data_IF_929210049474
#
_entry.id   IF_929210049474
#
_cell.length_a   1.000
_cell.length_b   1.000
_cell.length_c   1.000
_cell.angle_alpha   90.00
_cell.angle_beta   90.00
_cell.angle_gamma   90.00
#
_symmetry.space_group_name_H-M   'P 1'
#
loop_
_entity.id
_entity.type
_entity.pdbx_description
1 polymer ?
#
# COMPACT_ATOMS: atom_id res chain seq x y z
N UNK A 1 0.42 41.40 71.60
CA UNK A 1 -0.28 41.21 71.71
C UNK A 1 -1.48 41.13 70.43
N UNK A 2 -0.84 40.47 69.05
CA UNK A 2 -1.31 40.63 67.90
C UNK A 2 -2.87 39.96 68.21
N UNK A 3 -3.61 40.90 67.37
CA UNK A 3 -4.81 40.64 67.92
C UNK A 3 -5.31 40.17 65.78
N UNK A 4 -5.41 38.94 65.40
CA UNK A 4 -5.77 38.10 64.42
C UNK A 4 -7.11 38.42 64.34
N UNK A 5 -7.51 39.30 63.20
CA UNK A 5 -9.29 39.40 62.91
C UNK A 5 -9.94 38.35 62.55
N UNK A 6 -10.96 37.67 62.83
CA UNK A 6 -12.12 37.08 62.43
C UNK A 6 -11.96 36.81 61.19
N UNK A 7 -11.94 37.85 59.90
CA UNK A 7 -11.36 37.78 58.38
C UNK A 7 -10.22 36.78 58.39
N UNK A 8 -9.06 37.33 59.11
CA UNK A 8 -7.65 36.51 59.12
C UNK A 8 -7.67 34.92 58.90
N UNK A 9 -8.53 34.27 60.19
CA UNK A 9 -8.84 33.29 60.77
C UNK A 9 -9.57 31.90 59.57
N UNK A 10 -10.92 33.19 59.58
CA UNK A 10 -11.72 32.14 58.00
C UNK A 10 -10.43 32.02 56.80
N UNK A 11 -10.09 33.05 56.61
CA UNK A 11 -9.01 32.77 55.43
C UNK A 11 -7.88 31.85 55.10
N UNK A 12 -7.01 31.44 56.85
CA UNK A 12 -6.42 30.57 57.12
C UNK A 12 -6.77 29.02 57.37
N UNK A 13 -8.26 29.23 57.67
CA UNK A 13 -9.16 27.79 57.59
C UNK A 13 -9.24 26.93 56.19
N UNK A 14 -9.84 28.07 54.92
CA UNK A 14 -10.02 27.95 54.38
C UNK A 14 -8.94 27.57 53.38
N UNK A 15 -7.62 27.82 53.53
CA UNK A 15 -6.27 27.63 52.82
C UNK A 15 -5.81 26.20 53.51
N UNK A 16 -6.04 25.96 54.40
CA UNK A 16 -5.40 24.83 54.88
C UNK A 16 -6.30 23.67 54.70
N UNK A 17 -7.54 23.65 54.33
CA UNK A 17 -8.50 23.09 53.59
C UNK A 17 -8.62 22.57 52.69
N UNK A 18 -8.01 23.78 51.74
CA UNK A 18 -7.34 23.64 50.35
C UNK A 18 -6.28 22.61 50.08
N UNK A 19 -5.22 22.69 51.02
CA UNK A 19 -3.92 22.01 51.10
C UNK A 19 -4.44 20.24 51.57
N UNK A 20 -5.45 20.15 52.58
CA UNK A 20 -5.97 19.43 52.79
C UNK A 20 -6.88 18.12 51.88
N UNK A 21 -7.18 18.91 51.23
CA UNK A 21 -7.89 18.43 49.74
C UNK A 21 -7.27 18.25 48.32
N UNK A 22 -6.40 17.73 49.16
CA UNK A 22 -4.80 17.54 48.23
C UNK A 22 -5.23 16.37 47.43
N UNK A 23 -5.45 17.14 46.34
CA UNK A 23 -4.76 16.41 44.61
C UNK A 23 -3.47 15.90 44.78
N UNK A 24 -3.72 14.55 45.27
CA UNK A 24 -2.29 13.47 45.69
C UNK A 24 -2.11 13.75 44.22
N UNK A 25 -1.27 14.48 43.71
CA UNK A 25 -0.22 14.30 42.31
C UNK A 25 0.62 12.92 42.83
N UNK A 26 0.51 12.09 42.53
CA UNK A 26 0.81 10.93 43.05
C UNK A 26 2.15 11.17 41.74
N UNK A 27 2.93 11.48 42.73
CA UNK A 27 4.30 11.31 41.41
C UNK A 27 4.51 9.72 41.55
N UNK A 28 4.22 9.09 40.15
CA UNK A 28 4.44 7.72 39.94
C UNK A 28 6.09 7.73 39.55
N UNK A 29 6.84 7.52 40.48
CA UNK A 29 8.11 6.88 39.86
C UNK A 29 8.16 6.10 39.15
N UNK A 30 8.35 6.24 37.89
CA UNK A 30 8.82 5.21 36.96
C UNK A 30 8.95 3.65 37.70
N UNK A 31 8.68 2.67 37.33
CA UNK A 31 9.70 1.55 37.56
C UNK A 31 10.77 1.08 36.69
N UNK A 32 12.08 1.03 37.41
CA UNK A 32 12.86 0.75 36.37
C UNK A 32 12.99 -0.09 35.19
N UNK A 33 11.84 -1.07 35.30
CA UNK A 33 11.40 -1.77 34.42
C UNK A 33 10.92 -1.07 33.62
N UNK A 34 9.84 -0.17 33.71
CA UNK A 34 8.96 0.77 32.97
C UNK A 34 9.97 1.64 31.86
N UNK A 35 10.90 2.18 32.49
CA UNK A 35 11.93 3.10 32.28
C UNK A 35 12.74 2.02 30.97
N UNK A 36 13.31 1.04 31.41
CA UNK A 36 13.90 0.09 30.01
C UNK A 36 12.90 -0.63 29.10
N UNK A 37 11.82 -0.75 29.21
CA UNK A 37 10.94 -0.81 28.50
C UNK A 37 10.47 -0.07 27.26
N UNK A 38 10.64 1.41 27.97
CA UNK A 38 10.35 2.69 27.06
C UNK A 38 11.20 3.03 26.08
N UNK A 39 12.77 2.69 26.91
CA UNK A 39 14.06 2.94 25.61
C UNK A 39 13.96 1.64 24.97
N UNK A 40 13.61 0.47 25.44
CA UNK A 40 13.42 -0.58 24.28
C UNK A 40 12.37 -0.65 23.55
N UNK A 41 11.06 -0.02 23.52
CA UNK A 41 10.10 0.67 22.58
C UNK A 41 11.06 2.43 21.25
N UNK A 42 11.63 2.84 22.44
CA UNK A 42 12.22 3.94 21.37
C UNK A 42 13.16 3.59 19.94
N UNK A 43 13.98 2.82 21.03
CA UNK A 43 15.07 1.95 19.82
C UNK A 43 14.38 1.06 18.88
N UNK A 44 13.36 0.45 19.57
CA UNK A 44 12.42 -0.06 18.09
C UNK A 44 11.78 0.64 16.90
N UNK A 45 11.07 1.49 17.69
CA UNK A 45 10.34 3.08 16.71
C UNK A 45 11.59 3.40 15.68
N UNK A 46 12.91 3.96 16.35
CA UNK A 46 13.67 4.49 15.47
C UNK A 46 14.14 3.50 14.26
N UNK A 47 14.06 2.14 15.03
CA UNK A 47 15.39 0.74 13.66
C UNK A 47 14.08 0.85 12.60
N UNK A 48 12.49 1.04 13.22
CA UNK A 48 11.24 0.84 11.85
C UNK A 48 11.19 2.41 11.07
N UNK A 49 11.40 3.60 11.90
CA UNK A 49 11.19 4.89 11.36
C UNK A 49 12.67 4.54 10.21
N UNK A 50 13.70 4.29 10.19
CA UNK A 50 14.82 4.22 9.57
C UNK A 50 14.93 2.55 8.52
N UNK A 51 14.37 1.95 8.55
CA UNK A 51 13.79 0.89 7.72
C UNK A 51 12.57 1.03 6.70
N UNK A 52 11.90 1.81 7.26
CA UNK A 52 10.85 2.54 6.25
C UNK A 52 11.26 3.73 5.49
N UNK A 53 12.05 4.20 6.25
CA UNK A 53 13.03 5.70 5.35
C UNK A 53 13.39 4.93 4.30
N UNK A 54 14.40 3.72 4.12
CA UNK A 54 15.32 3.18 3.23
C UNK A 54 14.13 2.35 2.05
N UNK A 55 13.30 1.75 2.55
CA UNK A 55 12.48 1.56 1.75
C UNK A 55 11.63 2.82 0.83
N UNK A 56 11.15 3.44 1.33
CA UNK A 56 10.40 4.55 0.42
C UNK A 56 11.41 4.71 -0.71
N UNK A 57 12.71 4.88 -0.08
CA UNK A 57 14.11 5.54 -1.11
C UNK A 57 14.22 4.47 -1.98
N UNK A 58 14.36 2.96 -1.48
CA UNK A 58 14.36 2.01 -2.69
C UNK A 58 12.94 2.24 -3.86
N UNK A 59 12.00 2.44 -3.58
CA UNK A 59 10.35 2.86 -4.45
C UNK A 59 10.70 3.99 -4.97
N UNK A 60 11.32 4.54 -4.36
CA UNK A 60 11.34 6.07 -5.05
C UNK A 60 12.33 6.22 -6.52
N UNK A 61 13.71 5.36 -5.72
CA UNK A 61 14.37 4.98 -7.11
C UNK A 61 14.06 4.77 -8.13
N UNK A 62 13.49 3.38 -8.06
CA UNK A 62 12.52 2.18 -8.95
C UNK A 62 11.79 3.25 -9.53
N UNK A 63 10.84 3.99 -9.15
CA UNK A 63 9.81 4.66 -9.63
C UNK A 63 10.64 5.98 -10.42
N UNK A 64 11.96 6.67 -10.47
CA UNK A 64 12.41 7.34 -11.39
C UNK A 64 13.28 6.64 -12.29
N UNK A 65 13.49 5.17 -12.18
CA UNK A 65 13.70 4.45 -12.98
C UNK A 65 13.45 4.20 -14.08
N UNK A 66 11.45 4.06 -14.07
CA UNK A 66 10.41 3.66 -14.40
C UNK A 66 10.07 4.35 -14.88
N UNK A 67 10.33 6.15 -14.76
CA UNK A 67 9.81 7.17 -15.68
C UNK A 67 10.40 7.60 -16.66
N UNK A 68 11.73 7.64 -16.20
CA UNK A 68 12.96 7.56 -17.34
C UNK A 68 13.13 6.44 -18.29
N UNK A 69 12.78 5.62 -18.30
CA UNK A 69 12.44 4.27 -19.05
C UNK A 69 11.48 4.53 -19.99
N UNK A 70 9.95 5.07 -19.57
CA UNK A 70 8.69 5.18 -19.72
C UNK A 70 8.35 6.41 -20.76
N UNK A 71 9.62 7.29 -20.97
CA UNK A 71 9.35 8.16 -20.96
C UNK A 71 8.80 8.71 -22.36
N UNK A 72 7.94 9.18 -22.92
CA UNK A 72 7.50 9.31 -24.59
C UNK A 72 6.38 7.64 -24.66
N UNK A 73 5.88 7.10 -24.00
CA UNK A 73 5.40 5.71 -24.19
C UNK A 73 3.74 6.55 -23.71
N UNK A 74 3.01 6.54 -24.81
CA UNK A 74 1.51 6.88 -24.58
C UNK A 74 1.10 5.83 -24.01
N UNK A 75 -0.15 6.45 -23.19
CA UNK A 75 -1.30 5.12 -22.14
C UNK A 75 -0.38 4.49 -21.24
N UNK A 76 0.97 5.33 -20.85
CA UNK A 76 1.66 4.66 -20.03
C UNK A 76 1.48 5.77 -18.82
N UNK A 77 1.57 5.08 -17.38
CA UNK A 77 1.95 6.41 -16.59
C UNK A 77 2.13 5.10 -14.66
N UNK A 78 3.49 6.57 -14.92
CA UNK A 78 3.57 5.95 -13.13
C UNK A 78 3.41 6.82 -12.64
N UNK A 79 3.18 6.13 -10.84
CA UNK A 79 2.59 6.92 -10.05
C UNK A 79 2.84 6.17 -8.37
N UNK A 80 2.88 6.88 -7.06
CA UNK A 80 2.75 6.01 -6.11
C UNK A 80 1.20 6.70 -5.51
N UNK A 81 0.48 5.25 -4.50
CA UNK A 81 -0.34 5.41 -3.66
C UNK A 81 0.08 4.67 -2.15
N UNK A 82 -1.07 4.22 -2.15
CA UNK A 82 -1.50 4.00 -0.43
C UNK A 82 -0.74 2.31 -1.04
N UNK A 83 -1.13 1.78 -2.32
CA UNK A 83 -0.66 0.27 -2.47
C UNK A 83 1.03 0.08 -2.78
N UNK A 84 1.37 1.16 -3.43
CA UNK A 84 3.00 0.74 -3.56
C UNK A 84 3.19 1.84 -4.93
N UNK A 85 3.88 1.65 -5.51
CA UNK A 85 4.49 2.07 -6.84
C UNK A 85 3.94 1.17 -7.97
N UNK A 86 3.38 2.24 -8.37
CA UNK A 86 1.94 1.66 -9.43
C UNK A 86 2.50 2.00 -11.24
N UNK A 87 2.22 1.63 -12.11
CA UNK A 87 2.59 1.48 -13.28
C UNK A 87 1.25 1.35 -14.07
N UNK A 88 0.52 2.16 -14.50
CA UNK A 88 -0.71 2.01 -15.00
C UNK A 88 -0.63 2.15 -16.54
N UNK A 89 -0.79 1.23 -17.48
CA UNK A 89 -1.94 1.12 -18.80
C UNK A 89 -2.49 1.29 -19.11
N UNK A 90 -3.11 1.77 -19.99
CA UNK A 90 -4.06 1.46 -20.72
C UNK A 90 -4.29 0.61 -21.51
N UNK A 91 -5.50 0.24 -21.46
CA UNK A 91 -5.27 -1.54 -22.12
C UNK A 91 -5.47 -1.56 -23.74
N UNK A 92 -5.73 -0.48 -24.34
CA UNK A 92 -5.03 -0.57 -25.29
C UNK A 92 -3.35 -0.62 -26.12
N UNK A 93 -2.93 -0.23 -25.53
CA UNK A 93 -1.32 -0.38 -25.28
C UNK A 93 -1.34 -1.54 -25.42
N UNK A 94 -1.73 -2.46 -24.50
CA UNK A 94 -1.19 -4.18 -24.20
C UNK A 94 -2.27 -5.08 -25.18
N UNK A 95 -3.62 -4.85 -25.31
CA UNK A 95 -4.33 -5.29 -25.97
C UNK A 95 -5.27 -4.52 -27.03
N UNK A 96 -5.68 -5.51 -28.20
CA UNK A 96 -6.68 -5.62 -29.02
C UNK A 96 -8.13 -5.57 -28.52
N UNK A 97 -9.14 -4.94 -28.93
CA UNK A 97 -9.96 -4.52 -28.18
C UNK A 97 -11.36 -6.37 -27.88
N UNK A 98 -11.49 -6.35 -26.53
CA UNK A 98 -12.18 -7.29 -26.32
C UNK A 98 -11.30 -8.62 -25.90
N UNK A 99 -9.74 -8.67 -26.37
CA UNK A 99 -8.92 -9.40 -26.12
C UNK A 99 -8.03 -9.29 -24.92
N UNK A 100 -7.24 -10.44 -24.25
CA UNK A 100 -6.64 -10.48 -23.51
C UNK A 100 -5.18 -11.03 -23.94
N UNK A 101 -4.97 -11.69 -25.23
CA UNK A 101 -3.81 -11.52 -25.54
C UNK A 101 -2.59 -10.34 -25.92
N UNK A 102 -1.79 -10.43 -25.34
CA UNK A 102 -0.40 -9.01 -25.22
C UNK A 102 -0.20 -9.07 -26.90
N UNK A 103 -0.34 -7.63 -27.03
CA UNK A 103 0.24 -7.77 -28.79
C UNK A 103 1.55 -7.89 -28.81
N UNK A 104 2.19 -7.86 -29.98
CA UNK A 104 3.89 -7.80 -29.74
C UNK A 104 4.63 -6.52 -30.03
N UNK A 105 3.66 -5.03 -30.29
CA UNK A 105 3.60 -3.96 -29.71
C UNK A 105 3.88 -3.40 -28.52
N UNK A 106 3.58 -4.71 -27.35
CA UNK A 106 3.46 -4.23 -26.07
C UNK A 106 4.96 -4.74 -25.34
N UNK A 107 5.83 -5.74 -25.90
CA UNK A 107 6.32 -6.66 -25.92
C UNK A 107 8.20 -5.25 -25.27
N UNK A 108 8.04 -4.42 -26.08
CA UNK A 108 9.28 -3.23 -25.46
C UNK A 108 8.95 -2.51 -24.37
N UNK A 109 7.60 -1.99 -23.97
CA UNK A 109 7.52 -1.23 -22.90
C UNK A 109 7.69 -2.62 -21.82
N UNK A 110 6.61 -3.60 -21.80
CA UNK A 110 6.61 -4.73 -20.55
C UNK A 110 7.81 -5.01 -20.34
N UNK A 111 8.88 -4.74 -21.67
CA UNK A 111 10.30 -5.85 -21.43
C UNK A 111 10.89 -4.31 -20.04
N UNK A 112 10.88 -3.49 -20.46
CA UNK A 112 11.21 -1.70 -19.89
C UNK A 112 10.93 -2.45 -17.84
N UNK A 113 9.58 -2.41 -17.75
CA UNK A 113 8.91 -2.33 -16.69
C UNK A 113 9.84 -3.92 -16.06
N UNK A 114 9.66 -5.25 -16.47
CA UNK A 114 10.06 -6.10 -16.19
C UNK A 114 11.54 -6.02 -15.83
N UNK A 115 12.72 -5.90 -16.50
CA UNK A 115 13.81 -5.56 -16.46
C UNK A 115 13.87 -4.26 -15.14
N UNK A 116 13.40 -3.35 -14.62
CA UNK A 116 13.08 -2.94 -13.28
C UNK A 116 12.77 -3.51 -12.03
N UNK A 117 11.89 -4.20 -12.56
CA UNK A 117 11.18 -5.59 -11.13
C UNK A 117 12.24 -6.25 -10.90
N UNK A 118 12.75 -6.97 -11.63
CA UNK A 118 13.86 -7.96 -11.90
C UNK A 118 15.72 -7.44 -11.18
N UNK A 119 15.72 -6.13 -11.45
CA UNK A 119 16.90 -5.97 -11.08
C UNK A 119 17.00 -4.63 -10.00
N UNK A 120 15.87 -3.84 -9.63
CA UNK A 120 16.03 -2.88 -8.70
C UNK A 120 14.85 -3.27 -7.30
N UNK A 121 13.74 -3.75 -7.32
CA UNK A 121 13.01 -4.38 -7.02
C UNK A 121 12.44 -5.98 -6.69
N UNK A 122 13.72 -6.74 -6.79
CA UNK A 122 13.67 -7.92 -6.72
C UNK A 122 13.11 -8.70 -5.63
N UNK A 123 13.26 -8.28 -4.88
CA UNK A 123 12.59 -9.16 -3.39
C UNK A 123 11.11 -8.48 -3.03
N UNK A 124 10.68 -7.97 -3.81
CA UNK A 124 8.93 -6.89 -3.73
C UNK A 124 8.06 -8.31 -4.43
N UNK A 125 7.04 -8.38 -3.76
CA UNK A 125 5.48 -8.99 -3.83
C UNK A 125 5.27 -7.69 -5.70
N UNK A 126 4.48 -8.04 -6.17
CA UNK A 126 3.75 -7.60 -7.77
C UNK A 126 2.70 -8.00 -7.41
N UNK A 127 1.54 -6.98 -7.68
CA UNK A 127 -0.17 -7.40 -8.07
C UNK A 127 -0.03 -6.44 -9.61
N UNK A 128 -0.66 -7.74 -10.03
CA UNK A 128 -1.22 -7.43 -11.62
C UNK A 128 -3.10 -7.08 -11.22
N UNK A 129 -3.64 -6.03 -11.57
CA UNK A 129 -4.62 -5.54 -11.33
C UNK A 129 -5.37 -5.19 -13.09
N UNK A 130 -6.30 -6.12 -13.70
CA UNK A 130 -7.29 -5.50 -14.28
C UNK A 130 -8.39 -4.67 -14.30
N UNK A 131 -9.02 -4.10 -15.37
CA UNK A 131 -10.49 -3.78 -14.77
C UNK A 131 -10.58 -3.24 -16.52
N UNK A 132 -11.80 -3.12 -16.07
CA UNK A 132 -12.59 -2.53 -17.15
C UNK A 132 -13.25 -1.48 -17.47
N UNK A 133 -13.95 -0.78 -18.23
CA UNK A 133 -15.21 0.00 -18.38
C UNK A 133 -16.49 -0.98 -17.97
N UNK A 134 -17.61 0.00 -18.06
CA UNK A 134 -18.78 -0.36 -17.59
C UNK A 134 -19.98 -1.00 -18.81
N UNK A 135 -19.33 -1.04 -20.07
CA UNK A 135 -19.76 -1.57 -21.33
C UNK A 135 -19.90 -3.01 -21.30
N UNK A 136 -21.02 -3.49 -21.58
CA UNK A 136 -21.21 -4.83 -21.50
C UNK A 136 -20.88 -5.62 -22.18
N UNK A 137 -20.31 -6.66 -22.38
CA UNK A 137 -19.29 -7.22 -23.23
C UNK A 137 -20.13 -8.41 -24.27
N UNK A 138 -20.08 -8.35 -25.48
CA UNK A 138 -21.11 -8.06 -26.45
C UNK A 138 -20.51 -8.88 -27.55
N UNK A 139 -19.45 -9.17 -27.87
CA UNK A 139 -18.49 -9.88 -28.92
C UNK A 139 -17.58 -10.97 -28.74
N UNK A 140 -16.83 -10.80 -27.61
CA UNK A 140 -15.85 -11.13 -26.92
C UNK A 140 -15.64 -12.52 -26.72
N UNK A 141 -16.20 -13.05 -26.89
CA UNK A 141 -16.88 -14.80 -25.96
C UNK A 141 -16.62 -14.46 -24.67
N UNK A 142 -16.51 -13.58 -23.78
CA UNK A 142 -16.00 -13.18 -22.54
C UNK A 142 -17.86 -13.55 -21.73
N UNK A 143 -17.49 -14.20 -20.58
CA UNK A 143 -19.16 -14.04 -20.03
C UNK A 143 -19.44 -12.69 -19.12
N UNK A 144 -18.18 -11.70 -18.69
CA UNK A 144 -18.30 -10.66 -18.41
C UNK A 144 -17.33 -9.98 -18.30
N UNK A 145 -17.04 -8.63 -17.51
CA UNK A 145 -16.01 -7.61 -17.44
C UNK A 145 -14.77 -8.13 -16.44
N UNK A 146 -15.29 -8.96 -15.69
CA UNK A 146 -14.75 -10.24 -14.83
C UNK A 146 -13.67 -10.56 -15.09
N UNK A 147 -14.11 -11.77 -16.16
CA UNK A 147 -13.56 -12.93 -16.81
C UNK A 147 -12.43 -11.95 -17.71
N UNK A 148 -12.65 -10.75 -18.09
CA UNK A 148 -12.08 -10.31 -19.08
C UNK A 148 -11.05 -9.52 -18.47
N UNK A 149 -11.34 -8.89 -17.26
CA UNK A 149 -10.02 -8.18 -16.16
C UNK A 149 -9.02 -9.11 -15.88
N UNK A 150 -9.67 -10.19 -15.45
CA UNK A 150 -8.93 -11.27 -15.15
C UNK A 150 -7.97 -11.52 -15.87
N UNK A 151 -8.41 -11.99 -17.17
CA UNK A 151 -7.57 -12.48 -18.29
C UNK A 151 -6.31 -11.63 -18.43
N UNK A 152 -6.79 -10.72 -18.94
CA UNK A 152 -5.53 -9.77 -19.44
C UNK A 152 -4.52 -9.47 -18.03
N UNK A 153 -4.84 -9.23 -16.64
CA UNK A 153 -4.19 -9.27 -15.67
C UNK A 153 -3.46 -10.94 -15.69
N UNK A 154 -3.66 -11.58 -15.78
CA UNK A 154 -2.81 -13.26 -15.89
C UNK A 154 -2.21 -12.93 -17.28
N UNK A 155 -2.31 -12.35 -18.32
CA UNK A 155 -1.69 -12.62 -19.30
C UNK A 155 -0.26 -11.67 -18.87
N UNK A 156 -0.56 -10.46 -18.27
CA UNK A 156 0.87 -9.64 -18.13
C UNK A 156 1.59 -10.39 -16.74
N UNK A 157 0.61 -11.18 -15.96
CA UNK A 157 1.52 -12.21 -15.18
C UNK A 157 2.17 -13.12 -15.64
N UNK A 158 2.09 -13.77 -16.49
CA UNK A 158 2.73 -14.83 -17.63
C UNK A 158 3.30 -14.11 -18.31
N UNK A 159 3.48 -13.04 -18.99
CA UNK A 159 4.78 -11.69 -19.34
C UNK A 159 5.90 -12.27 -18.59
N UNK A 160 6.04 -11.53 -17.57
CA UNK A 160 6.68 -10.98 -16.32
C UNK A 160 7.53 -12.61 -15.99
N UNK A 161 6.40 -13.33 -16.37
CA UNK A 161 7.18 -14.58 -15.61
C UNK A 161 8.02 -15.28 -16.67
N UNK A 162 7.89 -15.31 -18.19
CA UNK A 162 8.51 -15.86 -19.03
C UNK A 162 9.67 -14.41 -19.00
N UNK A 163 10.10 -13.24 -18.23
CA UNK A 163 10.97 -12.11 -18.46
C UNK A 163 11.70 -12.53 -17.22
N UNK A 164 11.49 -13.97 -15.99
CA UNK A 164 11.82 -14.37 -15.12
C UNK A 164 11.73 -13.40 -13.84
N UNK A 165 10.40 -12.75 -13.79
CA UNK A 165 10.30 -12.55 -12.27
C UNK A 165 9.43 -14.06 -11.77
N UNK A 166 9.71 -13.94 -10.63
CA UNK A 166 9.87 -15.43 -9.80
C UNK A 166 8.13 -15.15 -9.53
N UNK A 167 7.89 -16.94 -9.53
CA UNK A 167 5.74 -16.62 -9.81
C UNK A 167 5.65 -16.45 -8.27
N UNK A 168 6.09 -16.68 -7.07
CA UNK A 168 5.98 -16.62 -5.81
C UNK A 168 5.41 -15.09 -5.37
N UNK A 169 6.47 -14.37 -6.10
CA UNK A 169 6.17 -12.94 -6.12
C UNK A 169 4.98 -12.23 -7.19
N UNK A 170 4.49 -13.09 -7.74
CA UNK A 170 3.37 -12.50 -8.70
C UNK A 170 1.81 -13.00 -8.39
N UNK A 171 0.78 -11.98 -8.19
CA UNK A 171 -0.71 -11.90 -8.02
C UNK A 171 -1.00 -11.05 -9.09
N UNK A 172 -2.49 -11.89 -9.47
CA UNK A 172 -3.04 -10.94 -10.64
C UNK A 172 -4.98 -11.34 -10.37
N UNK A 173 -5.25 -9.78 -10.32
CA UNK A 173 -6.52 -9.86 -9.76
C UNK A 173 -7.45 -8.84 -10.80
N UNK A 174 -8.97 -9.66 -11.33
CA UNK A 174 -9.92 -9.01 -11.82
C UNK A 174 -10.58 -8.16 -11.42
N UNK A 175 -10.77 -7.00 -11.61
CA UNK A 175 -12.14 -6.19 -11.07
C UNK A 175 -13.50 -5.67 -11.68
N UNK A 176 -12.74 -6.18 -12.95
CA UNK A 176 -14.12 -5.69 -13.51
C UNK A 176 -14.19 -4.17 -13.98
N UNK A 177 -15.41 -3.77 -13.48
CA UNK A 177 -15.88 -2.31 -14.13
C UNK A 177 -16.11 -1.69 -12.74
N UNK A 178 -16.10 -2.52 -11.37
CA UNK A 178 -16.39 -2.14 -10.31
C UNK A 178 -15.23 -1.14 -9.34
N UNK A 179 -14.17 -0.62 -9.69
CA UNK A 179 -13.11 0.00 -9.47
C UNK A 179 -12.83 1.01 -10.68
N UNK A 180 -13.49 2.02 -11.26
CA UNK A 180 -13.41 2.98 -11.98
C UNK A 180 -12.59 4.52 -11.43
N UNK A 181 -11.82 5.02 -12.13
CA UNK A 181 -11.45 6.26 -11.60
C UNK A 181 -11.47 7.39 -12.71
N UNK A 182 -11.81 7.32 -13.32
CA UNK A 182 -12.75 8.09 -13.91
C UNK A 182 -14.25 7.55 -14.38
N UNK A 183 -15.35 8.41 -15.25
CA UNK A 183 -16.37 8.65 -14.90
C UNK A 183 -16.43 7.81 -16.52
N UNK A 184 -17.42 6.95 -16.13
CA UNK A 184 -17.46 5.82 -17.56
C UNK A 184 -18.84 6.72 -18.34
N UNK A 185 -19.16 7.69 -18.25
CA UNK A 185 -20.20 8.62 -19.05
C UNK A 185 -19.77 9.37 -20.54
N UNK A 186 -18.36 9.36 -20.42
CA UNK A 186 -17.09 9.72 -21.34
C UNK A 186 -16.95 9.15 -22.03
N UNK A 187 -16.16 9.03 -23.42
CA UNK A 187 -15.12 8.11 -23.78
C UNK A 187 -13.86 8.19 -23.34
N UNK A 188 -13.23 9.40 -22.90
CA UNK A 188 -12.05 9.45 -22.69
C UNK A 188 -12.24 8.82 -20.67
N UNK A 189 -12.97 9.11 -19.72
CA UNK A 189 -12.97 8.30 -19.06
C UNK A 189 -13.53 6.80 -18.87
N UNK A 190 -14.01 6.21 -20.06
CA UNK A 190 -14.24 4.93 -20.00
C UNK A 190 -13.16 4.38 -20.48
N UNK A 191 -11.82 4.95 -21.50
CA UNK A 191 -10.79 4.65 -21.91
C UNK A 191 -9.72 4.72 -20.51
N UNK A 192 -9.73 5.08 -19.72
CA UNK A 192 -8.52 5.22 -18.35
C UNK A 192 -9.19 4.09 -17.63
N UNK A 193 -10.78 4.05 -17.86
CA UNK A 193 -11.06 2.59 -16.81
C UNK A 193 -10.62 1.45 -17.11
N UNK A 194 -10.48 1.17 -18.57
CA UNK A 194 -9.52 0.25 -19.16
C UNK A 194 -8.37 0.08 -19.22
N UNK A 195 -7.91 -0.17 -17.87
CA UNK A 195 -6.27 -0.32 -17.65
C UNK A 195 -5.93 -1.68 -16.92
N UNK A 196 -4.68 -1.60 -17.44
CA UNK A 196 -3.48 -3.16 -16.12
C UNK A 196 -2.83 -2.09 -15.44
N UNK A 197 -3.10 -2.52 -14.41
CA UNK A 197 -1.99 -1.73 -13.06
C UNK A 197 -1.02 -2.68 -12.81
N UNK A 198 0.27 -2.37 -12.80
CA UNK A 198 1.22 -3.14 -12.17
C UNK A 198 1.80 -2.72 -10.89
N UNK A 199 1.35 -3.34 -9.94
CA UNK A 199 1.61 -2.28 -8.42
C UNK A 199 2.83 -3.34 -8.24
N UNK A 200 4.23 -2.49 -7.47
CA UNK A 200 4.85 -2.86 -6.89
C UNK A 200 5.11 -2.72 -5.33
N UNK A 201 4.92 -3.38 -4.37
CA UNK A 201 4.16 -3.64 -3.54
C UNK A 201 5.06 -3.47 -2.67
N UNK A 202 5.03 -2.87 -1.28
CA UNK A 202 5.74 -2.20 0.00
C UNK A 202 6.02 -3.62 0.76
N UNK A 203 7.26 -4.13 0.99
CA UNK A 203 7.88 -5.10 1.77
C UNK A 203 7.09 -5.39 3.37
N UNK A 204 6.61 -6.10 3.32
CA UNK A 204 5.79 -6.20 4.41
C UNK A 204 6.45 -6.42 5.64
N UNK A 205 6.18 -5.85 6.85
CA UNK A 205 6.63 -5.45 7.97
C UNK A 205 7.53 -6.76 8.38
N UNK A 206 8.57 -6.49 9.21
CA UNK A 206 8.68 -8.45 9.79
C UNK A 206 7.33 -8.63 10.82
N UNK A 207 7.17 -7.49 12.00
CA UNK A 207 5.85 -7.68 12.32
C UNK A 207 4.94 -8.40 11.94
N UNK A 208 4.23 -7.69 10.56
CA UNK A 208 3.37 -7.94 9.86
C UNK A 208 3.35 -9.44 9.50
N UNK A 209 4.87 -10.09 9.59
CA UNK A 209 4.94 -11.43 8.81
C UNK A 209 4.93 -11.82 9.94
N UNK A 210 5.61 -11.86 11.03
CA UNK A 210 4.96 -12.34 12.08
C UNK A 210 3.67 -13.00 12.56
N UNK A 211 3.08 -11.76 12.85
CA UNK A 211 1.46 -12.05 12.81
C UNK A 211 1.31 -12.61 11.96
N UNK A 212 0.94 -12.88 10.79
CA UNK A 212 0.32 -13.84 9.76
C UNK A 212 0.93 -15.25 9.88
N UNK A 213 2.21 -15.30 10.30
CA UNK A 213 2.53 -16.63 10.72
C UNK A 213 1.79 -17.25 12.11
N UNK A 214 1.75 -16.16 13.08
CA UNK A 214 1.46 -16.59 14.13
C UNK A 214 0.05 -17.42 13.90
N UNK A 215 -1.05 -16.67 13.54
CA UNK A 215 -2.52 -16.27 12.80
C UNK A 215 -2.82 -17.73 11.76
N UNK A 216 -1.85 -18.01 11.01
CA UNK A 216 -1.60 -19.16 9.97
C UNK A 216 -2.11 -20.67 10.56
N UNK A 217 -1.42 -20.27 11.57
CA UNK A 217 -1.41 -21.73 12.60
C UNK A 217 -2.17 -21.78 12.79
N UNK A 218 -3.59 -20.56 13.45
CA UNK A 218 -5.01 -20.99 13.52
C UNK A 218 -6.11 -21.18 12.68
N UNK A 219 -5.85 -20.61 11.39
CA UNK A 219 -6.36 -21.49 10.19
C UNK A 219 -6.43 -22.90 9.67
N UNK A 220 -5.40 -23.59 10.37
CA UNK A 220 -5.39 -24.97 9.63
C UNK A 220 -6.17 -25.87 10.93
N UNK A 221 -7.37 -24.83 11.50
CA UNK A 221 -8.33 -25.52 12.53
C UNK A 221 -9.41 -25.15 12.05
N UNK A 222 -10.09 -24.82 10.71
CA UNK A 222 -11.29 -24.71 10.35
C UNK A 222 -11.16 -25.13 8.71
N UNK A 223 -10.86 -26.53 8.88
CA UNK A 223 -10.86 -27.78 7.91
C UNK A 223 -11.97 -28.82 8.20
#
# INVERSE_FOLDING_TARGET
MFRISRSGLTALIVMTAFVLSGCAVGFYKRSPNDIKKIEDLKAEIERLQLLREQENSELQAAKAELEKRLKGEKGVSVGMDERGLVVTFVAEVLFDSGLAKIRSSADGVLDKVANVINSQVADRNIAIEGHTDNEPIKKSGWKSNWELSTARATSVLHYLEEKGTTPNRLQATGYGEYRPVASNDTKEGRQKNRRVEIIILPKMSKAETEFLKEHEKDSEYIK
#
